data_IF_373803570993
#
_entry.id   IF_373803570993
#
_cell.length_a   1.000
_cell.length_b   1.000
_cell.length_c   1.000
_cell.angle_alpha   90.00
_cell.angle_beta   90.00
_cell.angle_gamma   90.00
#
_symmetry.space_group_name_H-M   'P 1'
#
loop_
_entity.id
_entity.type
_entity.pdbx_description
1 polymer ?
#
# COMPACT_ATOMS: atom_id res chain seq x y z
N UNK A 1 17.74 -39.54 -41.96
CA UNK A 1 16.66 -38.73 -42.07
C UNK A 1 15.94 -38.24 -40.83
N UNK A 2 16.53 -38.09 -39.71
CA UNK A 2 15.99 -38.11 -38.25
C UNK A 2 16.45 -37.00 -37.38
N UNK A 3 17.23 -36.00 -37.97
CA UNK A 3 17.84 -34.56 -37.52
C UNK A 3 16.58 -33.48 -37.76
N UNK A 4 16.14 -33.43 -38.85
CA UNK A 4 15.20 -32.32 -39.24
C UNK A 4 13.63 -32.53 -38.53
N UNK A 5 13.18 -33.78 -37.81
CA UNK A 5 12.21 -33.83 -36.97
C UNK A 5 11.97 -33.05 -35.65
N UNK A 6 13.46 -33.75 -35.00
CA UNK A 6 13.56 -33.16 -33.92
C UNK A 6 13.85 -31.74 -33.48
N UNK A 7 14.54 -30.83 -34.95
CA UNK A 7 14.60 -29.97 -34.23
C UNK A 7 13.10 -28.94 -34.63
N UNK A 8 12.35 -29.43 -35.45
CA UNK A 8 10.52 -28.88 -35.65
C UNK A 8 9.98 -29.09 -34.19
N UNK A 9 10.06 -30.08 -33.73
CA UNK A 9 9.42 -30.21 -32.12
C UNK A 9 10.07 -29.30 -31.28
N UNK A 10 11.51 -29.41 -30.91
CA UNK A 10 12.30 -28.12 -29.92
C UNK A 10 11.62 -26.71 -30.37
N UNK A 11 11.49 -26.36 -31.70
CA UNK A 11 10.78 -24.97 -31.61
C UNK A 11 9.25 -24.95 -31.37
N UNK A 12 8.53 -25.71 -31.61
CA UNK A 12 7.07 -25.78 -31.58
C UNK A 12 6.99 -25.79 -29.67
N UNK A 13 8.06 -26.45 -28.78
CA UNK A 13 7.53 -26.15 -27.22
C UNK A 13 8.20 -25.09 -27.00
N UNK A 14 9.18 -24.44 -27.38
CA UNK A 14 9.58 -23.25 -26.71
C UNK A 14 8.46 -22.04 -27.13
N UNK A 15 7.61 -21.53 -28.16
CA UNK A 15 6.87 -20.79 -28.66
C UNK A 15 6.02 -19.92 -27.66
N UNK A 16 5.35 -21.28 -26.64
CA UNK A 16 4.60 -20.51 -25.47
C UNK A 16 5.18 -19.73 -24.71
N UNK A 17 6.34 -19.65 -24.27
CA UNK A 17 7.25 -19.39 -23.24
C UNK A 17 7.52 -17.65 -23.71
N UNK A 18 6.84 -17.22 -24.81
CA UNK A 18 7.63 -15.31 -24.98
C UNK A 18 5.75 -15.38 -25.09
N UNK A 19 4.47 -16.04 -24.77
CA UNK A 19 3.34 -15.42 -24.61
C UNK A 19 3.79 -14.37 -23.05
N UNK A 20 4.08 -12.54 -23.39
CA UNK A 20 4.53 -12.14 -22.53
C UNK A 20 3.49 -12.18 -21.08
N UNK A 21 4.05 -11.53 -20.09
CA UNK A 21 3.42 -11.41 -18.57
C UNK A 21 2.48 -10.28 -18.74
N UNK A 22 1.11 -10.38 -19.19
CA UNK A 22 0.81 -9.08 -19.11
C UNK A 22 -0.23 -9.19 -17.81
N UNK A 23 0.51 -8.01 -16.85
CA UNK A 23 -0.37 -7.83 -15.95
C UNK A 23 -1.79 -7.74 -15.67
N UNK A 24 -2.70 -8.66 -15.66
CA UNK A 24 -4.03 -8.46 -15.86
C UNK A 24 -4.62 -7.94 -14.49
N UNK A 25 -5.40 -6.51 -14.01
CA UNK A 25 -5.74 -6.67 -12.85
C UNK A 25 -6.16 -7.95 -11.98
N UNK A 26 -5.74 -7.61 -10.80
CA UNK A 26 -6.73 -8.95 -10.30
C UNK A 26 -8.02 -8.98 -9.67
N UNK A 27 -8.35 -9.87 -10.18
CA UNK A 27 -9.79 -10.25 -10.19
C UNK A 27 -10.52 -10.51 -8.46
N UNK A 28 -11.69 -9.72 -8.30
CA UNK A 28 -12.08 -9.37 -7.34
C UNK A 28 -11.82 -10.65 -6.05
N UNK A 29 -11.67 -11.99 -6.68
CA UNK A 29 -11.60 -12.96 -6.00
C UNK A 29 -10.52 -13.21 -5.40
N UNK A 30 -9.46 -12.50 -6.24
CA UNK A 30 -7.53 -12.82 -6.00
C UNK A 30 -7.48 -11.71 -4.87
N UNK A 31 -8.39 -10.24 -4.60
CA UNK A 31 -8.23 -9.38 -4.27
C UNK A 31 -8.75 -10.20 -2.87
N UNK A 32 -10.22 -10.21 -2.74
CA UNK A 32 -10.62 -10.76 -1.45
C UNK A 32 -9.78 -11.78 -0.36
N UNK A 33 -9.26 -12.89 -1.38
CA UNK A 33 -8.18 -14.04 -1.11
C UNK A 33 -7.14 -13.00 -0.15
N UNK A 34 -6.38 -11.90 -0.93
CA UNK A 34 -5.33 -11.55 -0.54
C UNK A 34 -5.69 -10.69 0.38
N UNK A 35 -6.70 -10.01 0.54
CA UNK A 35 -7.17 -9.34 1.31
C UNK A 35 -7.22 -9.92 2.77
N UNK A 36 -8.25 -11.30 2.97
CA UNK A 36 -8.25 -12.01 4.17
C UNK A 36 -6.85 -12.51 4.63
N UNK A 37 -5.98 -12.86 3.82
CA UNK A 37 -4.46 -13.45 4.14
C UNK A 37 -3.80 -12.57 4.69
N UNK A 38 -3.91 -11.21 4.03
CA UNK A 38 -3.39 -9.98 5.19
C UNK A 38 -3.69 -9.98 6.20
N UNK A 39 -5.21 -9.97 6.70
CA UNK A 39 -5.81 -9.73 7.74
C UNK A 39 -5.49 -10.87 8.92
N UNK A 40 -5.21 -11.99 8.24
CA UNK A 40 -6.00 -12.89 9.35
C UNK A 40 -4.50 -13.84 9.55
N UNK A 41 -3.47 -13.93 8.59
CA UNK A 41 -2.29 -14.68 8.98
C UNK A 41 -0.90 -13.42 8.75
N UNK A 42 -0.86 -12.38 8.14
CA UNK A 42 0.27 -11.30 7.77
C UNK A 42 0.44 -10.60 9.03
N UNK A 43 -0.62 -9.74 9.21
CA UNK A 43 -1.02 -8.88 10.57
C UNK A 43 -1.70 -8.89 11.59
N UNK A 44 -2.21 -10.58 11.87
CA UNK A 44 -2.75 -10.96 12.80
C UNK A 44 -1.70 -11.08 13.98
N UNK A 45 -2.35 -10.53 15.02
CA UNK A 45 -1.47 -10.53 16.61
C UNK A 45 -0.53 -9.25 16.69
N UNK A 46 -0.29 -8.55 16.06
CA UNK A 46 -0.13 -6.95 16.01
C UNK A 46 -0.85 -6.42 17.25
N UNK A 47 -0.79 -6.51 18.71
CA UNK A 47 -1.45 -5.54 19.40
C UNK A 47 -0.94 -4.69 20.35
N UNK A 48 0.30 -4.52 19.19
CA UNK A 48 0.92 -2.98 20.08
C UNK A 48 -0.03 -1.99 20.22
N UNK A 49 -0.11 -1.38 21.25
CA UNK A 49 -0.84 0.03 21.85
C UNK A 49 0.71 1.20 21.43
N UNK A 50 0.09 2.47 20.80
CA UNK A 50 0.40 3.17 20.48
C UNK A 50 1.15 4.02 22.06
N UNK A 51 1.68 4.04 21.87
CA UNK A 51 2.58 4.62 23.20
C UNK A 51 2.06 6.18 23.68
N UNK A 52 2.23 6.85 22.17
CA UNK A 52 1.80 8.08 22.04
C UNK A 52 -0.36 8.60 22.13
N UNK A 53 -0.67 9.68 22.96
CA UNK A 53 -1.19 10.16 22.69
C UNK A 53 -2.21 11.20 21.87
N UNK A 54 -3.29 10.75 21.04
CA UNK A 54 -3.77 12.20 20.32
C UNK A 54 -3.59 13.56 20.83
N UNK A 55 -2.14 14.07 21.13
CA UNK A 55 -2.52 15.57 21.45
C UNK A 55 -2.17 16.34 19.88
N UNK A 56 -2.42 17.67 19.98
CA UNK A 56 -2.30 18.41 18.98
C UNK A 56 -0.63 18.48 18.29
N UNK A 57 -0.11 18.35 19.28
CA UNK A 57 1.26 18.01 18.95
C UNK A 57 1.65 17.24 18.21
N UNK A 58 1.07 15.83 18.58
CA UNK A 58 1.56 14.16 18.02
C UNK A 58 0.89 14.69 16.77
N UNK A 59 -0.36 14.44 16.54
CA UNK A 59 -1.44 14.79 15.07
C UNK A 59 -0.66 15.42 14.30
N UNK A 60 0.20 16.74 14.43
CA UNK A 60 1.12 17.48 13.60
C UNK A 60 2.33 16.91 13.45
N UNK A 61 3.25 16.51 14.26
CA UNK A 61 4.23 15.55 13.96
C UNK A 61 4.06 14.34 12.89
N UNK A 62 2.60 13.72 13.66
CA UNK A 62 2.66 12.72 12.23
C UNK A 62 1.72 13.53 11.03
N UNK A 63 1.35 14.25 10.80
CA UNK A 63 0.83 14.63 9.46
C UNK A 63 1.91 15.23 9.01
N UNK A 64 3.23 15.49 9.73
CA UNK A 64 4.78 16.25 9.08
C UNK A 64 5.22 14.93 8.58
N UNK A 65 5.25 14.25 8.88
CA UNK A 65 6.13 13.10 8.54
C UNK A 65 4.76 12.01 7.28
N UNK A 66 3.86 12.30 7.94
CA UNK A 66 2.80 11.27 6.52
C UNK A 66 2.98 12.67 5.30
N UNK A 67 2.87 13.90 5.54
CA UNK A 67 3.15 14.96 4.12
C UNK A 67 4.78 14.54 3.30
N UNK A 68 5.79 14.33 4.53
CA UNK A 68 6.62 13.73 3.61
C UNK A 68 6.98 12.87 3.26
N UNK A 69 6.55 11.29 3.04
CA UNK A 69 6.78 10.30 3.32
C UNK A 69 5.35 9.72 2.65
N UNK A 70 4.62 9.75 2.49
CA UNK A 70 3.16 8.87 2.73
C UNK A 70 2.31 10.24 1.32
N UNK A 71 1.81 10.98 1.18
CA UNK A 71 0.78 11.96 0.65
C UNK A 71 1.60 11.64 -1.14
N UNK A 72 2.65 11.22 -1.35
CA UNK A 72 3.17 11.01 -2.93
C UNK A 72 2.23 9.68 -3.57
N UNK A 73 1.53 8.93 -2.52
CA UNK A 73 0.73 7.85 -2.76
C UNK A 73 -0.98 7.66 -2.26
N UNK A 74 -0.92 8.55 -1.29
CA UNK A 74 -1.95 8.46 -0.13
C UNK A 74 -2.86 9.71 -0.08
N UNK A 75 -2.08 11.13 -1.43
CA UNK A 75 -2.84 12.36 -1.53
C UNK A 75 -3.04 12.77 0.14
N UNK A 76 -2.95 14.07 0.13
CA UNK A 76 -2.58 14.89 1.69
C UNK A 76 -4.09 15.09 2.43
N UNK A 77 -5.02 14.56 1.86
CA UNK A 77 -5.65 13.85 3.10
C UNK A 77 -6.16 11.98 3.71
N UNK A 78 -4.72 11.90 2.83
CA UNK A 78 -5.09 10.32 3.01
C UNK A 78 -5.82 9.54 2.37
N UNK A 79 -6.39 10.23 1.29
CA UNK A 79 -8.04 9.82 0.88
C UNK A 79 -7.33 9.52 -0.87
N UNK A 80 -6.67 9.95 -1.11
CA UNK A 80 -6.08 9.40 -2.52
C UNK A 80 -6.31 10.73 -3.21
N UNK A 81 -7.10 11.88 -2.61
CA UNK A 81 -7.00 13.14 -3.31
C UNK A 81 -6.13 13.53 -4.52
N UNK A 82 -6.53 13.80 -5.87
CA UNK A 82 -5.58 14.54 -6.09
C UNK A 82 -4.43 13.56 -6.98
N UNK A 83 -4.32 12.24 -6.83
CA UNK A 83 -3.20 11.00 -7.22
C UNK A 83 -4.12 10.63 -8.02
N UNK A 84 -3.25 10.83 -9.70
CA UNK A 84 -3.73 10.16 -10.55
C UNK A 84 -3.62 8.33 -10.77
N UNK A 85 -2.54 8.36 -10.06
CA UNK A 85 -2.55 6.49 -10.34
C UNK A 85 -3.19 5.59 -9.14
N UNK A 86 -3.01 6.34 -7.81
CA UNK A 86 -3.99 5.23 -6.58
C UNK A 86 -4.48 4.00 -7.63
N UNK A 87 -5.68 4.51 -8.15
CA UNK A 87 -6.97 3.17 -8.68
C UNK A 87 -6.21 2.83 -9.67
N UNK A 88 -5.33 3.16 -10.19
CA UNK A 88 -4.82 2.11 -11.72
C UNK A 88 -3.29 1.25 -10.61
N UNK A 89 -3.21 1.22 -10.09
CA UNK A 89 -1.96 0.65 -9.35
C UNK A 89 -3.22 -0.62 -9.04
N UNK A 90 -2.24 -2.39 -9.29
CA UNK A 90 -2.79 -3.67 -8.85
C UNK A 90 -2.24 -4.27 -7.76
N UNK A 91 -3.00 -4.12 -6.51
CA UNK A 91 -4.13 -3.74 -5.79
C UNK A 91 -4.26 -1.65 -6.04
N UNK A 92 -5.07 -1.26 -6.21
CA UNK A 92 -5.36 0.05 -5.71
C UNK A 92 -5.03 0.35 -4.80
N UNK A 93 -4.50 1.85 -4.61
CA UNK A 93 -3.93 2.24 -2.85
C UNK A 93 -4.85 2.59 -1.80
N UNK A 94 -5.38 1.86 -0.72
CA UNK A 94 -6.89 2.35 -0.42
C UNK A 94 -6.82 3.37 0.06
N UNK A 95 -7.97 3.95 0.52
CA UNK A 95 -8.05 5.15 0.87
C UNK A 95 -8.03 4.33 2.57
N UNK A 96 -6.84 5.78 3.65
CA UNK A 96 -6.51 5.08 4.59
C UNK A 96 -7.33 5.90 5.73
N UNK A 97 -8.72 6.26 5.08
CA UNK A 97 -9.89 6.57 6.03
C UNK A 97 -11.21 5.73 6.12
N UNK A 98 -10.93 4.50 4.92
CA UNK A 98 -11.49 3.76 4.86
C UNK A 98 -12.20 2.71 5.80
N UNK A 99 -12.79 2.32 6.09
CA UNK A 99 -13.94 1.60 7.22
C UNK A 99 -12.52 0.18 7.47
N UNK A 100 -12.79 -0.56 5.88
CA UNK A 100 -10.96 -1.67 6.09
C UNK A 100 -10.09 -1.25 6.81
N UNK A 101 -9.55 -0.09 6.25
CA UNK A 101 -8.27 0.10 6.80
C UNK A 101 -8.26 0.75 8.86
N UNK A 102 -9.43 1.52 8.97
CA UNK A 102 -9.44 1.82 10.25
C UNK A 102 -9.66 0.92 11.15
N UNK A 103 -10.40 -0.35 10.81
CA UNK A 103 -10.06 -1.60 11.45
C UNK A 103 -8.95 -1.95 12.22
N UNK A 104 -8.12 -1.78 11.94
CA UNK A 104 -6.28 -2.38 11.99
C UNK A 104 -6.68 -2.05 12.89
N UNK A 105 -5.57 -2.60 14.22
CA UNK A 105 -5.13 -2.21 15.49
C UNK A 105 -4.15 -0.96 14.84
N UNK A 106 -3.51 0.41 15.82
CA UNK A 106 -2.30 0.72 15.43
C UNK A 106 -1.08 -0.04 15.63
N UNK A 107 -1.04 -0.92 16.24
CA UNK A 107 -0.03 -2.17 16.34
C UNK A 107 0.14 -2.59 14.70
N UNK A 108 -1.14 -3.26 14.21
CA UNK A 108 -1.02 -3.20 13.13
C UNK A 108 -1.00 -2.55 11.65
N UNK A 109 -1.29 -1.06 11.87
CA UNK A 109 -1.08 -0.12 10.82
C UNK A 109 0.62 -0.12 11.33
N UNK A 110 0.95 0.06 12.60
CA UNK A 110 2.46 0.63 12.50
C UNK A 110 3.40 -0.83 12.05
N UNK A 111 2.93 -2.19 12.23
CA UNK A 111 3.34 -3.17 11.31
C UNK A 111 3.60 -3.17 9.41
N UNK A 112 2.19 -2.13 9.62
CA UNK A 112 2.34 -1.84 7.49
C UNK A 112 3.23 -1.15 7.25
N UNK A 113 3.45 -0.04 8.20
CA UNK A 113 4.25 1.17 7.90
C UNK A 113 5.66 0.58 7.77
N UNK A 114 5.77 -0.26 8.80
CA UNK A 114 7.30 -0.47 8.92
C UNK A 114 7.64 -1.76 7.82
N UNK A 115 6.74 -2.46 7.58
CA UNK A 115 7.49 -3.36 6.59
C UNK A 115 6.76 -3.14 5.09
N UNK A 116 5.62 -2.19 4.74
CA UNK A 116 5.28 -2.25 4.09
C UNK A 116 4.17 -3.29 3.66
N UNK A 117 3.65 -3.31 1.98
CA UNK A 117 2.69 -4.45 1.53
C UNK A 117 3.10 -4.66 0.43
N UNK A 118 4.36 -6.14 0.48
CA UNK A 118 4.51 -7.18 -0.70
C UNK A 118 3.11 -7.66 -1.46
N UNK A 119 2.37 -7.71 -2.48
CA UNK A 119 3.32 -7.09 -3.68
C UNK A 119 2.53 -5.49 -4.12
N UNK A 120 1.78 -5.09 -3.57
CA UNK A 120 1.46 -3.61 -3.78
C UNK A 120 2.16 -2.51 -4.08
N UNK A 121 3.43 -2.47 -3.87
CA UNK A 121 4.61 -1.76 -4.26
C UNK A 121 4.58 -0.50 -2.97
N UNK A 122 3.91 -0.20 -1.71
CA UNK A 122 3.65 0.12 -0.55
C UNK A 122 5.08 -0.38 0.20
N UNK A 123 6.22 0.72 0.17
CA UNK A 123 7.40 0.70 0.64
C UNK A 123 7.42 0.12 2.22
N UNK A 124 8.10 -0.64 2.55
CA UNK A 124 8.61 -0.49 4.14
C UNK A 124 9.30 0.80 4.64
N UNK A 125 8.93 1.37 5.87
CA UNK A 125 9.74 2.57 6.57
C UNK A 125 10.66 2.08 7.39
N UNK A 126 10.87 0.96 7.81
CA UNK A 126 11.92 0.10 9.10
C UNK A 126 13.21 0.98 8.47
N UNK A 127 13.92 1.52 9.10
CA UNK A 127 15.36 2.36 9.24
C UNK A 127 15.14 3.35 8.17
N UNK A 128 14.35 3.65 7.78
CA UNK A 128 13.95 5.11 7.60
C UNK A 128 13.59 6.27 8.42
N UNK A 129 12.45 6.01 8.82
CA UNK A 129 11.80 6.44 10.00
C UNK A 129 11.68 5.96 11.38
N UNK A 130 12.18 6.57 12.66
CA UNK A 130 12.21 6.09 13.29
C UNK A 130 10.90 5.58 14.05
N UNK A 131 10.41 4.69 15.23
CA UNK A 131 9.88 4.18 16.09
C UNK A 131 8.58 5.13 16.37
N UNK A 132 9.11 6.54 16.53
CA UNK A 132 8.33 8.22 17.17
C UNK A 132 7.58 8.44 15.94
N UNK A 133 8.46 8.47 14.93
CA UNK A 133 7.43 8.85 13.52
C UNK A 133 6.92 8.46 13.05
N UNK A 134 7.05 7.22 13.08
CA UNK A 134 5.93 6.28 12.85
C UNK A 134 4.24 5.98 13.81
N UNK A 135 4.83 5.82 14.94
CA UNK A 135 3.80 5.71 16.09
C UNK A 135 2.66 7.37 15.52
N UNK A 136 3.73 8.08 15.34
CA UNK A 136 2.75 9.80 15.50
C UNK A 136 2.08 9.81 13.84
N UNK A 137 2.76 9.22 13.33
CA UNK A 137 1.62 8.45 11.63
C UNK A 137 0.70 8.08 12.06
N UNK A 138 0.88 6.75 12.90
CA UNK A 138 -0.51 6.41 12.90
C UNK A 138 -1.32 7.20 13.66
N UNK A 139 -1.15 8.14 15.18
CA UNK A 139 -1.86 9.03 15.54
C UNK A 139 -3.00 10.07 14.50
N UNK A 140 -1.70 10.48 13.71
CA UNK A 140 -2.60 11.06 12.29
C UNK A 140 -3.52 11.09 11.35
N UNK A 141 -3.45 8.99 11.47
CA UNK A 141 -4.17 8.39 10.37
C UNK A 141 -5.89 8.30 11.20
N UNK A 142 -5.76 8.30 12.67
CA UNK A 142 -7.04 8.32 13.58
C UNK A 142 -7.67 9.24 13.36
N UNK A 143 -6.87 10.32 12.51
CA UNK A 143 -7.53 12.38 12.17
C UNK A 143 -7.15 12.83 11.70
N UNK A 144 -7.74 12.10 10.22
CA UNK A 144 -7.27 12.49 9.19
C UNK A 144 -8.25 13.37 8.25
N UNK A 145 -8.19 14.53 7.98
CA UNK A 145 -8.94 15.27 7.40
C UNK A 145 -10.13 14.84 6.39
N UNK A 146 -11.51 15.62 6.58
CA UNK A 146 -12.16 15.11 4.96
C UNK A 146 -11.74 14.97 3.98
N UNK A 147 -12.29 13.85 3.05
CA UNK A 147 -11.97 14.46 1.50
C UNK A 147 -11.91 15.36 0.56
N UNK A 148 -10.68 15.43 0.29
CA UNK A 148 -10.17 16.88 -0.34
C UNK A 148 -10.26 18.25 0.09
N UNK A 149 -10.75 18.01 1.96
CA UNK A 149 -10.35 19.38 2.83
C UNK A 149 -9.23 19.76 2.52
N UNK A 150 -7.80 19.58 2.04
CA UNK A 150 -6.79 19.49 2.28
C UNK A 150 -5.83 20.32 0.72
N UNK A 151 -6.72 20.17 -0.50
CA UNK A 151 -6.68 20.37 -1.66
C UNK A 151 -5.46 19.26 -2.57
N UNK A 152 -5.26 18.98 -3.49
CA UNK A 152 -4.15 18.09 -4.16
C UNK A 152 -2.61 18.49 -3.76
N UNK A 153 -1.94 17.12 -4.16
CA UNK A 153 -0.71 17.29 -3.63
C UNK A 153 -0.20 18.26 -4.90
N UNK A 154 0.83 19.18 -4.93
CA UNK A 154 1.45 20.50 -5.95
C UNK A 154 1.75 19.43 -7.11
N UNK A 155 2.60 18.52 -6.95
CA UNK A 155 3.27 18.05 -7.91
C UNK A 155 2.34 16.74 -9.06
N UNK A 156 1.17 17.20 -8.26
CA UNK A 156 -0.24 16.38 -9.12
C UNK A 156 -1.63 17.65 -9.97
N UNK A 157 -1.02 19.03 -9.14
CA UNK A 157 -1.83 20.34 -9.43
C UNK A 157 -1.66 20.40 -10.92
N UNK A 158 -2.24 20.42 -11.90
CA UNK A 158 -2.17 21.09 -13.69
C UNK A 158 -2.91 22.45 -13.73
#
# INVERSE_FOLDING_TARGET
MSVRKTISFAVLVCMPMFAGCRATPSSKAETSVAYWTKHHITVRGKKDVNPYKATEDNIAEGKDSFTSYCMVCHGLDGQNTGVPFAETLSPPVPSLASTEVQKYSDGQLKWVIDYGVWPSGMPGSKGTLSDEEIWSIVVYLRHLPAAGSVGEPEMYSH
#
